data_IF_401627281374
#
_entry.id   IF_401627281374
#
_cell.length_a   1.000
_cell.length_b   1.000
_cell.length_c   1.000
_cell.angle_alpha   90.00
_cell.angle_beta   90.00
_cell.angle_gamma   90.00
#
_symmetry.space_group_name_H-M   'P 1'
#
loop_
_entity.id
_entity.type
_entity.pdbx_description
1 polymer ?
#
# COMPACT_ATOMS: atom_id res chain seq x y z
N UNK A 1 5.93 -10.52 2.13
CA UNK A 1 5.02 -11.11 1.53
C UNK A 1 3.95 -12.06 1.72
N UNK A 2 2.69 -11.38 1.82
CA UNK A 2 1.44 -12.96 1.96
C UNK A 2 1.63 -14.12 1.42
N UNK A 3 1.33 -13.88 -0.24
CA UNK A 3 1.16 -14.92 -0.89
C UNK A 3 2.76 -15.43 -1.74
N UNK A 4 2.80 -16.67 -1.63
CA UNK A 4 4.35 -16.42 -2.40
C UNK A 4 4.39 -16.37 -3.80
N UNK A 5 5.56 -15.92 -3.89
CA UNK A 5 6.02 -15.81 -5.16
C UNK A 5 5.61 -15.99 -6.52
N UNK A 6 4.98 -16.06 -7.74
CA UNK A 6 4.41 -16.47 -8.50
C UNK A 6 5.90 -16.11 -9.72
N UNK A 7 6.30 -17.18 -10.17
CA UNK A 7 6.91 -16.69 -11.85
C UNK A 7 6.47 -17.67 -12.53
N UNK A 8 6.52 -17.58 -13.88
CA UNK A 8 6.02 -17.46 -15.49
C UNK A 8 6.96 -17.51 -16.52
N UNK A 9 7.18 -18.60 -17.21
CA UNK A 9 8.15 -18.24 -18.19
C UNK A 9 7.05 -18.61 -19.56
N UNK A 10 7.30 -17.80 -20.63
CA UNK A 10 6.77 -17.86 -21.90
C UNK A 10 7.59 -18.06 -22.79
N UNK A 11 8.21 -18.81 -23.88
CA UNK A 11 9.27 -19.11 -24.84
C UNK A 11 10.46 -18.36 -24.67
N UNK A 12 10.51 -18.63 -23.45
CA UNK A 12 12.07 -18.09 -22.70
C UNK A 12 12.20 -19.10 -21.67
N UNK A 13 13.85 -19.90 -21.73
CA UNK A 13 14.44 -21.14 -21.03
C UNK A 13 14.43 -20.48 -19.73
N UNK A 14 13.65 -21.62 -18.67
CA UNK A 14 14.10 -21.03 -17.41
C UNK A 14 15.52 -21.90 -16.80
N UNK A 15 16.53 -20.31 -16.42
CA UNK A 15 17.57 -21.04 -15.78
C UNK A 15 17.80 -20.50 -14.30
N UNK A 16 18.57 -21.50 -13.69
CA UNK A 16 18.82 -21.45 -12.35
C UNK A 16 19.10 -19.90 -11.83
N UNK A 17 20.02 -19.29 -12.64
CA UNK A 17 20.64 -18.26 -12.88
C UNK A 17 19.37 -16.57 -12.44
N UNK A 18 18.13 -17.25 -14.12
CA UNK A 18 17.52 -16.10 -13.58
C UNK A 18 16.49 -16.45 -12.78
N UNK A 19 15.82 -17.70 -12.61
CA UNK A 19 14.93 -17.90 -11.57
C UNK A 19 15.80 -17.55 -10.04
N UNK A 20 16.77 -17.54 -9.63
CA UNK A 20 17.51 -16.89 -8.53
C UNK A 20 17.49 -15.20 -8.32
N UNK A 21 17.91 -14.78 -9.73
CA UNK A 21 17.73 -13.11 -9.61
C UNK A 21 16.08 -12.74 -9.58
N UNK A 22 15.72 -13.40 -9.85
CA UNK A 22 13.95 -13.04 -9.99
C UNK A 22 13.50 -13.67 -8.31
N UNK A 23 13.83 -13.87 -7.34
CA UNK A 23 13.83 -14.41 -6.12
C UNK A 23 14.40 -13.24 -5.06
N UNK A 24 15.84 -13.24 -5.34
CA UNK A 24 16.33 -12.08 -4.68
C UNK A 24 16.05 -11.01 -5.18
N UNK A 25 15.61 -10.41 -6.24
CA UNK A 25 14.62 -9.20 -6.43
C UNK A 25 13.54 -9.12 -5.99
N UNK A 26 12.70 -10.24 -5.60
CA UNK A 26 11.35 -10.06 -5.04
C UNK A 26 11.70 -9.81 -3.63
N UNK A 27 12.26 -10.71 -3.10
CA UNK A 27 12.76 -10.93 -1.67
C UNK A 27 13.10 -9.06 -1.21
N UNK A 28 14.07 -8.64 -1.98
CA UNK A 28 14.31 -7.19 -1.45
C UNK A 28 13.21 -6.11 -2.00
N UNK A 29 12.28 -6.46 -2.48
CA UNK A 29 10.57 -5.79 -2.70
C UNK A 29 10.08 -6.30 -1.49
N UNK A 30 10.24 -6.88 -0.79
CA UNK A 30 9.50 -7.41 0.29
C UNK A 30 10.08 -6.73 1.29
N UNK A 31 10.97 -6.59 1.83
CA UNK A 31 11.86 -6.11 2.78
C UNK A 31 11.50 -4.09 2.59
N UNK A 32 11.27 -3.90 1.40
CA UNK A 32 10.59 -2.84 1.42
C UNK A 32 9.59 -2.00 1.30
N UNK A 33 8.68 -3.01 1.60
CA UNK A 33 6.80 -2.81 1.69
C UNK A 33 6.35 -4.08 2.39
N UNK A 34 6.34 -4.05 3.47
CA UNK A 34 6.00 -5.22 4.21
C UNK A 34 4.37 -5.92 4.36
N UNK A 35 3.31 -4.53 3.31
CA UNK A 35 2.04 -4.78 2.61
C UNK A 35 1.87 -5.24 1.63
N UNK A 36 3.23 -5.98 0.74
CA UNK A 36 2.91 -6.04 -0.34
C UNK A 36 2.10 -8.05 -0.41
N UNK A 37 1.17 -7.76 -0.99
CA UNK A 37 -0.19 -9.20 -0.37
C UNK A 37 0.60 -10.44 -1.48
N UNK A 38 0.65 -9.59 -3.05
CA UNK A 38 1.20 -10.31 -3.90
C UNK A 38 2.03 -9.87 -5.01
N UNK A 39 3.00 -10.87 -5.37
CA UNK A 39 3.88 -10.62 -6.37
C UNK A 39 3.80 -11.67 -7.56
N UNK A 40 3.53 -11.34 -9.10
CA UNK A 40 3.47 -12.68 -10.16
C UNK A 40 4.75 -11.40 -10.82
N UNK A 41 5.46 -12.34 -11.40
CA UNK A 41 6.75 -12.47 -12.36
C UNK A 41 6.29 -13.02 -13.84
N UNK A 42 6.08 -12.45 -14.94
CA UNK A 42 5.80 -12.81 -16.06
C UNK A 42 7.37 -12.73 -17.48
N UNK A 43 8.01 -13.97 -17.67
CA UNK A 43 8.85 -13.69 -18.86
C UNK A 43 8.83 -14.13 -19.92
N UNK A 44 8.69 -12.99 -20.81
CA UNK A 44 7.99 -13.65 -22.16
C UNK A 44 8.80 -13.00 -23.10
N UNK A 45 9.51 -14.27 -24.33
CA UNK A 45 9.35 -13.55 -25.70
C UNK A 45 9.06 -13.82 -26.48
N UNK A 46 8.00 -12.63 -26.68
CA UNK A 46 6.80 -12.19 -28.06
C UNK A 46 7.51 -12.71 -29.27
N UNK A 47 6.76 -13.27 -29.81
CA UNK A 47 6.77 -13.79 -31.42
C UNK A 47 6.70 -13.13 -32.00
N UNK A 48 5.90 -11.52 -32.69
CA UNK A 48 5.08 -10.98 -33.57
C UNK A 48 5.66 -9.93 -34.06
N UNK A 49 6.94 -9.55 -33.72
CA UNK A 49 7.80 -8.47 -34.82
C UNK A 49 8.90 -8.49 -35.41
N UNK A 50 8.44 -8.49 -36.96
CA UNK A 50 9.61 -9.00 -37.65
C UNK A 50 10.49 -7.64 -38.20
N UNK A 51 11.04 -6.77 -37.36
CA UNK A 51 11.71 -5.41 -37.41
C UNK A 51 12.52 -5.87 -36.04
N UNK A 52 13.65 -6.35 -36.76
CA UNK A 52 14.65 -6.47 -35.48
C UNK A 52 15.23 -6.27 -34.44
N UNK A 53 15.06 -7.84 -33.89
CA UNK A 53 15.31 -8.16 -32.69
C UNK A 53 13.94 -8.32 -31.81
N UNK A 54 14.34 -9.48 -31.06
CA UNK A 54 13.61 -10.49 -30.61
C UNK A 54 13.44 -9.86 -29.17
N UNK A 55 12.91 -9.02 -28.46
CA UNK A 55 12.53 -8.19 -27.22
C UNK A 55 12.54 -8.99 -26.09
N UNK A 56 12.83 -9.18 -25.03
CA UNK A 56 12.94 -9.92 -24.00
C UNK A 56 11.77 -9.50 -23.12
N UNK A 57 10.64 -9.69 -22.74
CA UNK A 57 9.18 -8.81 -21.48
C UNK A 57 9.37 -9.50 -20.37
N UNK A 58 9.49 -8.84 -19.29
CA UNK A 58 9.38 -8.92 -18.03
C UNK A 58 8.28 -7.78 -18.07
N UNK A 59 6.97 -8.68 -16.90
CA UNK A 59 5.81 -8.15 -16.15
C UNK A 59 6.02 -7.91 -14.57
N UNK A 60 5.88 -7.40 -14.02
CA UNK A 60 5.58 -7.46 -12.63
C UNK A 60 4.03 -7.18 -11.85
N UNK A 61 3.64 -7.73 -11.68
CA UNK A 61 2.42 -7.70 -10.98
C UNK A 61 2.41 -7.72 -9.47
N UNK A 62 1.67 -6.04 -8.60
CA UNK A 62 2.07 -6.41 -7.20
C UNK A 62 0.75 -5.85 -7.21
N UNK A 63 -0.12 -6.63 -5.99
CA UNK A 63 -1.22 -6.41 -4.91
C UNK A 63 -1.19 -5.41 -3.42
N UNK A 64 -1.66 -4.46 -3.11
CA UNK A 64 -0.68 -3.97 -2.07
C UNK A 64 -2.24 -3.13 -1.48
N UNK A 65 -2.32 -3.46 -0.43
CA UNK A 65 -3.23 -2.65 0.51
C UNK A 65 -3.09 -1.16 0.26
N UNK A 66 -4.35 -0.47 0.52
CA UNK A 66 -6.22 -0.74 0.35
C UNK A 66 -5.78 -0.97 -1.10
N UNK A 67 -6.31 -2.08 -1.65
CA UNK A 67 -6.57 -1.79 -3.28
C UNK A 67 -5.98 -1.84 -4.24
N UNK A 68 -4.92 -1.68 -4.18
CA UNK A 68 -3.49 -0.96 -5.21
C UNK A 68 -3.56 -2.18 -5.85
N UNK A 69 -3.12 -1.96 -7.07
CA UNK A 69 -2.25 -3.13 -8.13
C UNK A 69 -1.44 -1.90 -8.89
N UNK A 70 -0.29 -2.16 -9.05
CA UNK A 70 0.77 -1.96 -9.39
C UNK A 70 1.39 -2.93 -10.67
N UNK A 71 1.57 -2.25 -12.06
CA UNK A 71 2.09 -2.97 -12.92
C UNK A 71 3.56 -2.71 -13.34
N UNK A 72 4.36 -2.89 -13.19
CA UNK A 72 5.80 -2.74 -14.03
C UNK A 72 6.29 -3.34 -14.88
N UNK A 73 6.29 -2.54 -16.34
CA UNK A 73 6.30 -3.58 -17.71
C UNK A 73 7.80 -3.13 -18.10
N UNK A 74 8.71 -4.32 -18.64
CA UNK A 74 10.02 -3.73 -19.11
C UNK A 74 10.33 -4.26 -20.14
N UNK A 75 11.14 -3.58 -21.60
CA UNK A 75 10.86 -4.67 -23.02
C UNK A 75 12.68 -4.08 -22.86
N UNK A 76 13.18 -5.37 -23.60
CA UNK A 76 14.55 -4.85 -23.85
C UNK A 76 15.25 -4.27 -25.06
N UNK A 77 16.23 -3.62 -25.10
CA UNK A 77 16.52 -3.24 -26.61
C UNK A 77 17.62 -3.71 -27.19
N UNK A 78 17.52 -3.59 -28.20
CA UNK A 78 18.78 -4.50 -29.11
C UNK A 78 20.13 -5.01 -28.47
N UNK A 79 20.45 -5.62 -28.77
CA UNK A 79 21.99 -6.90 -28.23
C UNK A 79 22.16 -7.38 -27.39
N UNK A 80 22.34 -8.88 -27.88
CA UNK A 80 23.11 -9.79 -26.37
C UNK A 80 21.72 -10.05 -25.90
N UNK A 81 21.45 -11.27 -26.36
CA UNK A 81 20.10 -12.19 -25.39
C UNK A 81 19.87 -12.33 -24.50
N UNK A 82 21.22 -12.45 -23.58
CA UNK A 82 21.66 -12.90 -22.12
C UNK A 82 21.65 -11.53 -21.49
N UNK A 83 22.82 -10.48 -21.58
CA UNK A 83 22.70 -9.23 -21.14
C UNK A 83 21.61 -8.92 -20.60
N UNK A 84 20.97 -8.66 -21.87
CA UNK A 84 19.62 -7.96 -22.20
C UNK A 84 18.43 -8.48 -21.29
N UNK A 85 18.33 -9.78 -21.21
CA UNK A 85 17.39 -10.39 -20.18
C UNK A 85 17.47 -9.90 -18.57
N UNK A 86 18.97 -10.30 -18.66
CA UNK A 86 19.32 -10.18 -17.12
C UNK A 86 18.99 -8.43 -16.57
N UNK A 87 19.09 -7.77 -17.22
CA UNK A 87 19.10 -6.23 -17.69
C UNK A 87 17.92 -5.64 -17.31
N UNK A 88 16.84 -6.27 -18.43
CA UNK A 88 15.45 -5.81 -18.58
C UNK A 88 14.74 -6.76 -17.17
N UNK A 89 15.02 -7.34 -16.44
CA UNK A 89 14.86 -7.88 -15.20
C UNK A 89 15.16 -6.42 -13.74
N UNK A 90 16.59 -6.43 -14.05
CA UNK A 90 16.77 -5.41 -12.99
C UNK A 90 15.94 -4.19 -13.36
N UNK A 91 15.77 -3.45 -13.82
CA UNK A 91 15.18 -2.38 -15.04
C UNK A 91 13.67 -2.80 -14.67
N UNK A 92 13.08 -3.73 -14.60
CA UNK A 92 11.47 -3.77 -14.10
C UNK A 92 11.26 -3.91 -12.88
N UNK A 93 12.29 -4.33 -12.10
CA UNK A 93 12.15 -4.83 -10.23
C UNK A 93 12.58 -3.37 -9.75
N UNK A 94 13.68 -2.37 -10.70
CA UNK A 94 13.94 -0.87 -9.92
C UNK A 94 12.59 0.01 -10.53
N UNK A 95 11.56 -0.78 -11.58
CA UNK A 95 10.32 0.61 -11.78
C UNK A 95 9.48 -0.03 -11.00
N UNK A 96 9.54 -1.03 -10.37
CA UNK A 96 8.43 -1.76 -9.43
C UNK A 96 8.54 -1.44 -8.03
N UNK A 97 9.83 -0.96 -7.99
CA UNK A 97 10.06 -0.36 -6.69
C UNK A 97 9.93 0.95 -6.59
N UNK A 98 9.93 1.82 -7.83
CA UNK A 98 9.99 3.25 -7.45
C UNK A 98 8.11 3.50 -7.68
N UNK A 99 7.71 2.51 -8.15
CA UNK A 99 5.91 2.75 -8.48
C UNK A 99 5.79 2.25 -6.77
N UNK A 100 6.29 1.23 -6.02
CA UNK A 100 5.76 1.18 -4.60
C UNK A 100 6.25 2.46 -3.65
N UNK A 101 7.56 2.87 -3.88
CA UNK A 101 7.94 4.23 -3.46
C UNK A 101 6.62 5.44 -3.67
N UNK A 102 6.08 5.99 -4.19
CA UNK A 102 5.23 6.89 -4.86
C UNK A 102 4.36 6.63 -4.18
N UNK A 103 3.54 5.00 -3.92
CA UNK A 103 2.78 4.45 -3.32
C UNK A 103 2.42 5.29 -1.84
N UNK A 104 3.86 4.24 -1.30
CA UNK A 104 4.26 4.76 0.09
C UNK A 104 4.42 6.12 0.67
N UNK A 105 4.69 6.92 -0.49
CA UNK A 105 5.01 8.36 -0.31
C UNK A 105 3.69 8.91 -0.51
N UNK A 106 2.54 8.07 -0.77
CA UNK A 106 1.12 9.06 -1.48
C UNK A 106 0.67 8.54 0.10
N UNK A 107 0.47 7.41 0.29
CA UNK A 107 -0.01 6.86 1.84
C UNK A 107 0.66 7.59 2.90
N UNK A 108 2.01 7.56 3.06
CA UNK A 108 2.89 8.17 4.21
C UNK A 108 2.66 9.86 3.73
N UNK A 109 2.28 10.57 3.25
CA UNK A 109 2.06 11.89 2.84
C UNK A 109 0.57 12.10 3.29
N UNK A 110 -0.33 11.38 3.32
CA UNK A 110 -1.78 11.32 4.01
C UNK A 110 -1.39 11.48 5.41
N UNK A 111 -0.49 10.05 5.65
CA UNK A 111 0.12 9.92 7.59
C UNK A 111 1.32 10.68 7.62
N UNK A 112 1.66 11.75 7.26
CA UNK A 112 3.15 12.46 7.90
C UNK A 112 1.92 13.76 8.05
N UNK A 113 1.68 13.06 9.48
CA UNK A 113 0.98 13.89 11.02
C UNK A 113 1.98 15.03 10.95
N UNK A 114 1.98 16.12 10.77
CA UNK A 114 2.19 17.69 11.55
C UNK A 114 2.48 16.86 12.64
N UNK A 115 3.74 17.23 13.54
CA UNK A 115 4.06 17.01 14.78
C UNK A 115 3.15 17.41 16.18
N UNK A 116 2.04 17.91 15.53
CA UNK A 116 0.92 18.25 16.41
C UNK A 116 -0.21 17.51 16.25
N UNK A 117 -0.11 16.08 15.69
CA UNK A 117 -1.24 15.64 15.26
C UNK A 117 -1.19 14.45 16.52
N UNK A 118 -2.12 14.71 17.19
CA UNK A 118 -2.46 14.38 18.27
C UNK A 118 -3.06 13.05 18.30
N UNK A 119 -2.75 11.79 18.34
CA UNK A 119 -3.69 10.33 18.02
C UNK A 119 -4.53 10.30 19.48
N UNK A 120 -4.35 10.52 20.41
CA UNK A 120 -5.51 10.15 21.18
C UNK A 120 -6.75 11.67 21.94
N UNK A 121 -7.64 10.98 21.84
CA UNK A 121 -8.29 11.94 22.18
C UNK A 121 -9.74 11.24 22.92
N UNK A 122 -10.63 12.13 23.63
CA UNK A 122 -11.67 11.25 24.13
C UNK A 122 -13.18 11.81 23.02
N UNK A 123 -14.01 10.93 23.26
CA UNK A 123 -15.22 11.22 22.76
C UNK A 123 -15.98 12.65 23.33
N UNK A 124 -16.68 13.34 23.03
CA UNK A 124 -16.74 15.15 23.44
C UNK A 124 -18.54 14.96 22.98
N UNK A 125 -18.85 14.65 22.24
CA UNK A 125 -20.25 14.40 21.47
C UNK A 125 -20.26 13.15 20.48
N UNK A 126 -21.68 12.71 20.65
CA UNK A 126 -21.89 11.24 19.91
C UNK A 126 -23.57 11.03 19.61
N UNK A 127 -23.68 11.10 18.53
CA UNK A 127 -25.01 11.55 17.83
C UNK A 127 -25.31 9.99 17.49
N UNK A 128 -25.66 8.96 17.86
CA UNK A 128 -25.61 7.98 17.45
C UNK A 128 -26.98 7.50 16.09
N UNK A 129 -27.86 8.35 16.51
CA UNK A 129 -28.98 8.49 14.66
C UNK A 129 -28.74 9.09 13.77
N UNK A 130 -27.90 10.10 13.76
CA UNK A 130 -27.31 10.50 12.94
C UNK A 130 -25.87 10.18 11.93
N UNK A 131 -25.51 9.39 13.12
CA UNK A 131 -24.22 8.47 12.82
C UNK A 131 -22.55 9.47 12.47
N UNK A 132 -22.46 10.06 13.49
CA UNK A 132 -21.35 10.80 13.75
C UNK A 132 -21.10 11.42 14.94
N UNK A 133 -19.98 12.00 15.49
CA UNK A 133 -19.56 12.44 16.84
C UNK A 133 -18.46 13.57 16.61
N UNK A 134 -18.15 13.81 17.54
CA UNK A 134 -16.77 14.76 17.86
C UNK A 134 -15.84 14.06 18.95
N UNK A 135 -14.39 14.27 18.53
CA UNK A 135 -13.41 13.86 19.40
C UNK A 135 -13.21 15.44 20.24
N UNK A 136 -12.19 15.11 21.28
CA UNK A 136 -11.85 16.38 21.95
C UNK A 136 -10.34 15.63 22.22
N UNK A 137 -9.10 16.21 22.02
CA UNK A 137 -7.94 15.95 22.39
C UNK A 137 -7.69 16.33 23.62
N UNK A 138 -6.33 16.29 23.70
CA UNK A 138 -5.74 16.41 25.27
C UNK A 138 -5.54 18.66 25.09
N UNK A 139 -5.16 18.89 23.88
CA UNK A 139 -4.75 20.07 23.60
C UNK A 139 -5.89 20.71 23.40
N UNK A 140 -7.50 20.49 23.67
CA UNK A 140 -8.81 20.67 23.54
C UNK A 140 -9.38 21.12 22.23
N UNK A 141 -8.90 20.82 21.08
CA UNK A 141 -9.36 20.55 19.90
C UNK A 141 -10.54 20.04 20.01
N UNK A 142 -11.72 20.04 18.99
CA UNK A 142 -12.89 19.24 18.59
C UNK A 142 -12.26 19.11 17.62
N UNK A 143 -12.71 17.58 16.89
CA UNK A 143 -12.08 16.90 15.82
C UNK A 143 -13.18 16.09 15.24
N UNK A 144 -14.20 16.35 14.09
CA UNK A 144 -15.38 15.77 13.84
C UNK A 144 -15.05 14.48 13.22
N UNK A 145 -15.86 12.94 13.61
CA UNK A 145 -16.03 11.95 13.29
C UNK A 145 -17.30 11.65 12.38
N UNK A 146 -17.42 10.39 11.44
CA UNK A 146 -18.35 9.60 10.83
C UNK A 146 -18.57 8.70 11.50
N UNK A 147 -19.45 7.93 11.51
CA UNK A 147 -19.45 5.81 12.13
C UNK A 147 -18.95 5.07 11.05
N UNK A 148 -18.41 5.67 9.87
CA UNK A 148 -17.89 5.06 8.61
C UNK A 148 -16.12 5.28 9.09
N UNK A 149 -15.35 6.00 10.04
CA UNK A 149 -14.25 6.34 10.49
C UNK A 149 -13.97 5.82 11.17
N UNK A 150 -14.90 4.80 12.46
CA UNK A 150 -15.25 4.05 13.72
C UNK A 150 -14.79 2.67 13.27
N UNK A 151 -13.67 1.78 13.70
CA UNK A 151 -12.66 0.56 13.32
C UNK A 151 -13.95 -0.83 13.74
N UNK A 152 -14.03 -1.41 13.34
CA UNK A 152 -14.77 -2.88 14.03
C UNK A 152 -15.79 -2.84 14.02
N UNK A 153 -16.55 -1.98 13.92
CA UNK A 153 -18.11 -1.93 13.90
C UNK A 153 -18.10 -1.28 15.69
N UNK A 154 -17.66 -0.73 16.19
CA UNK A 154 -17.44 -0.15 17.61
C UNK A 154 -18.12 0.95 17.74
N UNK A 155 -19.02 1.90 16.21
CA UNK A 155 -19.27 2.84 16.71
C UNK A 155 -20.72 3.03 17.72
N UNK A 156 -21.52 1.88 17.38
CA UNK A 156 -22.56 1.58 18.53
C UNK A 156 -22.23 1.65 19.96
N UNK A 157 -21.04 1.24 20.32
CA UNK A 157 -20.47 0.76 21.57
C UNK A 157 -20.05 1.69 22.08
N UNK A 158 -19.55 2.88 21.40
CA UNK A 158 -18.92 3.73 21.81
C UNK A 158 -19.78 4.56 22.73
N UNK A 159 -19.13 5.86 23.80
CA UNK A 159 -20.05 6.18 24.78
C UNK A 159 -19.12 7.56 24.93
N UNK A 160 -20.09 8.83 25.58
CA UNK A 160 -18.99 10.10 25.89
C UNK A 160 -18.26 9.61 26.82
N UNK A 161 -17.28 10.26 26.58
CA UNK A 161 -15.91 9.86 27.45
C UNK A 161 -14.98 8.94 27.21
N UNK A 162 -15.59 8.01 26.27
CA UNK A 162 -14.81 6.97 26.12
C UNK A 162 -13.01 7.21 25.36
N UNK A 163 -12.29 6.69 25.68
CA UNK A 163 -11.27 7.25 25.15
C UNK A 163 -11.01 6.72 23.70
N UNK A 164 -10.57 7.18 22.74
CA UNK A 164 -10.27 6.49 20.95
C UNK A 164 -8.61 7.36 20.96
N UNK A 165 -8.75 6.36 19.75
CA UNK A 165 -7.46 6.27 19.49
C UNK A 165 -7.69 7.36 17.85
N UNK A 166 -7.58 8.06 16.96
CA UNK A 166 -7.84 8.36 15.75
C UNK A 166 -6.56 9.07 15.03
N UNK A 167 -6.97 9.09 13.90
CA UNK A 167 -6.03 9.82 12.54
C UNK A 167 -6.87 11.07 11.92
N UNK A 168 -6.20 11.84 12.11
CA UNK A 168 -6.63 13.22 11.77
C UNK A 168 -6.28 13.84 10.10
N UNK A 169 -7.61 13.90 9.29
CA UNK A 169 -6.97 14.61 7.81
C UNK A 169 -7.87 15.66 7.16
N UNK A 170 -7.61 16.65 6.54
CA UNK A 170 -8.28 17.75 5.93
C UNK A 170 -9.58 17.39 5.18
N UNK A 171 -10.70 17.63 6.17
CA UNK A 171 -12.27 17.65 4.93
C UNK A 171 -12.91 18.75 4.66
N UNK A 172 -13.75 19.05 3.65
CA UNK A 172 -13.94 19.95 3.40
C UNK A 172 -14.28 21.16 4.17
N UNK A 173 -14.90 20.51 5.20
CA UNK A 173 -15.62 21.86 6.50
C UNK A 173 -14.18 21.79 7.49
N UNK A 174 -13.20 21.15 6.87
CA UNK A 174 -11.91 21.34 8.21
C UNK A 174 -11.56 20.14 8.75
N UNK A 175 -10.56 20.18 9.44
CA UNK A 175 -10.00 18.70 10.06
C UNK A 175 -10.88 17.62 10.52
N UNK A 176 -11.38 16.16 10.20
CA UNK A 176 -11.60 15.61 10.67
C UNK A 176 -10.81 14.22 10.87
N UNK A 177 -11.43 12.92 11.48
CA UNK A 177 -10.67 11.67 11.62
C UNK A 177 -11.43 10.86 10.29
N UNK A 178 -10.35 10.75 10.04
CA UNK A 178 -10.47 9.84 8.81
C UNK A 178 -10.52 8.33 9.47
N UNK A 179 -9.92 7.95 10.53
CA UNK A 179 -10.12 6.30 11.40
C UNK A 179 -10.12 6.79 12.76
N UNK A 180 -10.77 6.21 13.54
CA UNK A 180 -11.69 6.10 14.84
C UNK A 180 -11.33 4.68 15.63
N UNK A 181 -10.28 4.33 16.50
CA UNK A 181 -10.64 3.15 17.35
C UNK A 181 -10.84 3.14 18.63
N UNK A 182 -11.55 2.46 19.38
CA UNK A 182 -12.17 2.59 20.83
C UNK A 182 -10.94 2.21 21.27
N UNK A 183 -10.07 2.84 22.00
CA UNK A 183 -9.44 2.22 23.12
C UNK A 183 -9.76 2.14 24.86
N UNK A 184 -10.59 2.43 25.24
CA UNK A 184 -10.80 2.46 26.90
C UNK A 184 -12.42 2.76 26.88
N UNK A 185 -13.20 2.07 26.97
CA UNK A 185 -15.01 2.39 28.14
C UNK A 185 -14.78 3.44 29.19
N UNK A 186 -15.72 4.33 29.14
CA UNK A 186 -15.48 5.32 30.17
C UNK A 186 -15.66 4.68 31.50
N UNK A 187 -14.48 4.73 32.66
CA UNK A 187 -15.07 3.90 33.82
C UNK A 187 -16.22 4.46 34.29
N UNK A 188 -17.40 3.70 35.04
CA UNK A 188 -18.32 3.95 35.60
C UNK A 188 -17.81 4.59 36.73
N UNK A 189 -18.20 5.86 36.82
CA UNK A 189 -18.17 6.71 38.03
C UNK A 189 -19.71 6.95 38.18
#
# INVERSE_FOLDING_TARGET
MRVPLEITYRDVPKTDEIDALIRSKAAKLDQFCDHIISCRVAVEKPHEFQQSGQPHRVRIEMRVPPGHTLVAKRESTEGEMHTDLHATIRQAFDAARRQLEKLNRQQQGRIKSHPEQETSAIVEKLFLQEGYGFLRTTLGRSIYFNKNSVLYGDFERMAIGAGVRFVEEDGEEGPQASTVQLIDKPARG
#
